data_IF_993916320542
#
_entry.id   IF_993916320542
#
_cell.length_a   1.000
_cell.length_b   1.000
_cell.length_c   1.000
_cell.angle_alpha   90.00
_cell.angle_beta   90.00
_cell.angle_gamma   90.00
#
_symmetry.space_group_name_H-M   'P 1'
#
loop_
_entity.id
_entity.type
_entity.pdbx_description
1 polymer ?
#
# COMPACT_ATOMS: atom_id res chain seq x y z
N UNK A 1 25.69 2.81 -10.89
CA UNK A 1 24.72 2.85 -9.61
C UNK A 1 24.45 0.99 -9.76
N UNK A 2 24.63 0.69 -8.62
CA UNK A 2 24.71 -1.03 -8.76
C UNK A 2 22.82 -1.21 -8.36
N UNK A 3 22.39 -1.53 -9.51
CA UNK A 3 21.16 -1.99 -9.11
C UNK A 3 21.05 -3.17 -8.16
N UNK A 4 21.70 -4.43 -8.40
CA UNK A 4 21.62 -5.38 -7.07
C UNK A 4 21.63 -4.55 -6.09
N UNK A 5 22.57 -3.97 -5.06
CA UNK A 5 22.40 -3.18 -4.19
C UNK A 5 21.16 -2.44 -3.91
N UNK A 6 20.75 -1.86 -4.73
CA UNK A 6 19.19 -1.13 -4.73
C UNK A 6 17.95 -2.18 -4.34
N UNK A 7 17.97 -3.32 -5.26
CA UNK A 7 17.38 -3.87 -4.85
C UNK A 7 16.87 -4.79 -4.07
N UNK A 8 18.48 -4.95 -3.11
CA UNK A 8 18.47 -5.78 -1.90
C UNK A 8 17.98 -4.71 -1.16
N UNK A 9 18.12 -3.07 -0.98
CA UNK A 9 17.65 -2.50 0.05
C UNK A 9 16.14 -1.96 0.15
N UNK A 10 15.58 -2.21 -1.25
CA UNK A 10 14.09 -2.33 -1.15
C UNK A 10 13.56 -3.36 -1.15
N UNK A 11 14.05 -4.32 -0.56
CA UNK A 11 13.16 -5.89 -0.33
C UNK A 11 13.37 -5.51 1.51
N UNK A 12 14.11 -4.93 1.60
CA UNK A 12 14.64 -4.77 3.18
C UNK A 12 13.28 -4.17 3.81
N UNK A 13 13.35 -2.66 2.95
CA UNK A 13 12.40 -2.18 2.98
C UNK A 13 10.72 -2.23 3.42
N UNK A 14 10.21 -3.00 1.58
CA UNK A 14 9.30 -4.00 1.47
C UNK A 14 8.79 -4.99 2.90
N UNK A 15 9.80 -5.53 3.57
CA UNK A 15 9.46 -6.31 4.34
C UNK A 15 9.20 -5.48 6.26
N UNK A 16 9.73 -4.27 5.94
CA UNK A 16 9.75 -3.77 7.00
C UNK A 16 8.42 -2.92 6.80
N UNK A 17 8.00 -2.06 5.52
CA UNK A 17 6.56 -1.61 5.58
C UNK A 17 5.48 -3.07 5.86
N UNK A 18 5.77 -4.08 5.26
CA UNK A 18 4.89 -5.06 5.53
C UNK A 18 4.20 -5.57 6.67
N UNK A 19 5.44 -5.59 7.42
CA UNK A 19 5.20 -5.92 9.09
C UNK A 19 4.69 -4.52 9.80
N UNK A 20 4.57 -3.14 9.74
CA UNK A 20 4.13 -2.60 9.62
C UNK A 20 2.53 -2.11 9.39
N UNK A 21 2.70 -2.49 8.10
CA UNK A 21 1.29 -2.61 7.96
C UNK A 21 -0.16 -3.30 8.31
N UNK A 22 0.78 -4.89 8.49
CA UNK A 22 0.19 -6.05 9.05
C UNK A 22 -0.17 -5.68 10.58
N UNK A 23 0.99 -4.91 11.37
CA UNK A 23 0.42 -4.32 12.70
C UNK A 23 -0.63 -3.02 12.94
N UNK A 24 -0.84 -2.61 11.82
CA UNK A 24 -1.99 -1.66 11.61
C UNK A 24 -3.31 -2.34 11.26
N UNK A 25 -3.31 -2.71 10.05
CA UNK A 25 -4.66 -3.37 9.61
C UNK A 25 -5.01 -4.33 10.66
N UNK A 26 -4.23 -5.41 10.87
CA UNK A 26 -5.13 -6.72 11.51
C UNK A 26 -5.77 -6.29 12.63
N UNK A 27 -5.55 -5.84 13.61
CA UNK A 27 -6.38 -5.28 14.93
C UNK A 27 -7.45 -4.43 14.21
N UNK A 28 -7.56 -3.51 13.53
CA UNK A 28 -8.71 -2.94 12.86
C UNK A 28 -9.84 -3.64 12.36
N UNK A 29 -9.09 -4.65 11.40
CA UNK A 29 -10.11 -5.87 10.78
C UNK A 29 -10.81 -6.60 12.01
N UNK A 30 -9.63 -6.98 13.12
CA UNK A 30 -9.90 -8.17 13.86
C UNK A 30 -11.12 -7.74 14.97
N UNK A 31 -11.09 -6.13 15.18
CA UNK A 31 -12.30 -5.37 15.99
C UNK A 31 -13.19 -5.45 15.47
N UNK A 32 -13.44 -5.10 13.94
CA UNK A 32 -14.61 -4.96 12.94
C UNK A 32 -15.08 -6.46 13.08
N UNK A 33 -14.48 -7.55 12.90
CA UNK A 33 -15.01 -9.16 12.82
C UNK A 33 -15.64 -9.65 14.59
N UNK A 34 -14.77 -8.98 15.58
CA UNK A 34 -15.54 -9.09 16.91
C UNK A 34 -16.64 -8.45 17.60
N UNK A 35 -16.68 -7.44 16.77
CA UNK A 35 -17.73 -6.41 16.99
C UNK A 35 -19.21 -7.23 16.74
N UNK A 36 -18.78 -8.20 15.21
CA UNK A 36 -20.20 -8.20 14.37
C UNK A 36 -20.07 -9.74 15.13
N UNK A 37 -19.01 -10.78 15.43
CA UNK A 37 -19.12 -11.57 16.61
C UNK A 37 -20.38 -11.30 17.75
N UNK A 38 -19.51 -10.11 17.94
CA UNK A 38 -20.88 -9.84 19.81
C UNK A 38 -22.21 -10.16 19.23
N UNK A 39 -22.70 -8.88 18.19
CA UNK A 39 -23.86 -8.64 17.74
C UNK A 39 -24.84 -9.83 17.38
N UNK A 40 -23.97 -10.84 16.60
CA UNK A 40 -24.71 -11.89 16.12
C UNK A 40 -25.04 -12.61 17.64
N UNK A 41 -24.35 -12.36 18.74
CA UNK A 41 -24.52 -13.50 20.07
C UNK A 41 -26.01 -12.56 20.71
N UNK A 42 -25.99 -11.50 20.39
CA UNK A 42 -26.63 -10.71 21.12
C UNK A 42 -27.97 -10.39 20.49
N UNK A 43 -28.50 -10.57 19.08
CA UNK A 43 -29.36 -10.03 18.43
C UNK A 43 -29.46 -11.29 17.48
N UNK A 44 -28.94 -12.49 16.71
CA UNK A 44 -29.00 -12.87 16.18
C UNK A 44 -28.57 -13.03 15.01
N UNK A 45 -28.23 -13.87 13.97
CA UNK A 45 -27.98 -14.06 12.52
C UNK A 45 -28.53 -12.96 11.82
N UNK A 46 -29.67 -13.29 11.52
CA UNK A 46 -30.39 -12.01 10.32
C UNK A 46 -30.39 -10.85 10.76
N UNK A 47 -30.94 -10.34 12.02
CA UNK A 47 -30.73 -9.27 12.87
C UNK A 47 -29.18 -8.46 11.96
N UNK A 48 -28.34 -9.20 12.11
CA UNK A 48 -26.52 -8.88 12.39
C UNK A 48 -26.36 -8.72 10.81
N UNK A 49 -27.00 -9.33 9.73
CA UNK A 49 -26.98 -8.74 8.28
C UNK A 49 -27.65 -7.89 8.16
N UNK A 50 -28.79 -7.54 8.20
CA UNK A 50 -29.51 -6.05 8.36
C UNK A 50 -28.58 -5.00 8.85
N UNK A 51 -27.99 -5.18 10.22
CA UNK A 51 -27.45 -4.31 10.48
C UNK A 51 -25.62 -3.77 10.11
N UNK A 52 -25.19 -5.05 9.45
CA UNK A 52 -23.40 -4.87 8.44
C UNK A 52 -23.03 -3.56 8.37
N UNK A 53 -23.98 -2.53 7.63
CA UNK A 53 -23.76 -1.10 7.09
C UNK A 53 -23.61 -0.23 8.12
N UNK A 54 -24.29 -0.52 9.30
CA UNK A 54 -24.17 0.23 10.90
C UNK A 54 -22.52 -0.19 11.38
N UNK A 55 -22.21 -1.58 11.72
CA UNK A 55 -21.11 -1.89 12.35
C UNK A 55 -19.92 -1.70 11.50
N UNK A 56 -19.73 -1.90 10.24
CA UNK A 56 -18.51 -1.52 9.49
C UNK A 56 -18.32 -0.19 9.05
N UNK A 57 -17.84 0.52 10.39
CA UNK A 57 -17.62 2.06 8.99
C UNK A 57 -16.10 2.32 8.66
N UNK A 58 -16.20 2.96 7.59
CA UNK A 58 -14.87 3.27 7.15
C UNK A 58 -13.69 4.09 7.72
N UNK A 59 -14.21 4.50 8.56
CA UNK A 59 -13.45 6.15 9.60
C UNK A 59 -12.42 5.07 10.29
N UNK A 60 -12.48 3.86 11.00
CA UNK A 60 -11.09 2.99 11.50
C UNK A 60 -10.23 2.53 10.40
N UNK A 61 -10.88 2.46 9.08
CA UNK A 61 -9.76 1.35 7.69
C UNK A 61 -8.98 3.52 7.49
N UNK A 62 -9.85 4.33 7.63
CA UNK A 62 -9.10 5.41 7.17
C UNK A 62 -8.46 6.06 8.04
N UNK A 63 -8.49 6.01 9.40
CA UNK A 63 -7.53 6.22 10.02
C UNK A 63 -5.76 5.27 10.18
N UNK A 64 -6.67 4.58 9.93
CA UNK A 64 -5.52 3.01 9.62
C UNK A 64 -4.46 3.50 8.57
N UNK A 65 -5.05 3.67 7.27
CA UNK A 65 -4.42 3.81 6.00
C UNK A 65 -3.49 5.45 6.10
N UNK A 66 -4.30 6.17 6.85
CA UNK A 66 -3.19 7.67 7.22
C UNK A 66 -1.78 7.03 7.86
N UNK A 67 -2.42 6.43 9.10
CA UNK A 67 -1.11 6.19 9.59
C UNK A 67 -0.09 5.38 8.69
N UNK A 68 -0.53 4.74 8.15
CA UNK A 68 0.10 3.10 7.08
C UNK A 68 0.86 4.39 6.42
N UNK A 69 0.18 5.06 5.25
CA UNK A 69 1.20 6.19 4.25
C UNK A 69 2.02 6.92 5.34
N UNK A 70 1.65 7.40 6.35
CA UNK A 70 2.49 8.66 6.99
C UNK A 70 3.61 7.71 7.52
N UNK A 71 3.49 6.32 7.70
CA UNK A 71 5.14 5.57 8.27
C UNK A 71 5.50 5.06 7.30
N UNK A 72 5.23 4.27 6.19
CA UNK A 72 5.75 3.67 5.11
C UNK A 72 6.01 4.45 4.54
N UNK A 73 5.60 5.77 3.63
CA UNK A 73 5.60 6.83 2.54
C UNK A 73 6.60 7.54 3.16
N UNK A 74 7.03 7.86 4.32
CA UNK A 74 7.88 8.78 4.93
C UNK A 74 9.28 7.52 5.23
N UNK A 75 9.15 6.57 5.35
CA UNK A 75 10.43 5.81 4.92
C UNK A 75 10.86 5.69 3.83
N UNK A 76 9.96 5.52 2.94
CA UNK A 76 10.63 5.66 1.16
C UNK A 76 10.43 6.93 0.95
N UNK A 77 10.37 7.75 1.18
CA UNK A 77 10.81 9.22 1.10
C UNK A 77 12.18 9.67 1.47
N UNK A 78 12.51 9.27 2.82
CA UNK A 78 13.79 9.17 3.62
C UNK A 78 14.79 8.20 2.71
N UNK A 79 14.48 7.46 2.35
CA UNK A 79 15.75 6.55 1.42
C UNK A 79 15.73 7.18 0.14
N UNK A 80 14.77 7.11 -0.56
CA UNK A 80 14.93 8.22 -2.02
C UNK A 80 15.60 9.47 -1.90
N UNK A 81 15.42 10.41 -0.70
CA UNK A 81 16.02 11.26 -0.85
C UNK A 81 17.36 11.14 -0.52
N UNK A 82 17.89 9.89 0.04
CA UNK A 82 19.41 10.04 0.71
C UNK A 82 19.74 9.41 -0.74
N UNK A 83 18.95 8.40 -1.53
CA UNK A 83 19.96 8.06 -3.10
C UNK A 83 20.19 9.22 -3.92
N UNK A 84 19.41 9.93 -3.86
CA UNK A 84 19.41 11.46 -5.21
C UNK A 84 20.74 12.21 -4.58
N UNK A 85 21.37 12.31 -3.49
CA UNK A 85 22.21 12.50 -2.85
C UNK A 85 23.87 11.71 -2.79
N UNK A 86 23.75 10.29 -3.44
CA UNK A 86 24.29 9.01 -3.40
C UNK A 86 25.55 10.15 -4.18
N UNK A 87 26.74 10.33 -3.93
CA UNK A 87 28.29 10.97 -4.78
C UNK A 87 27.83 12.31 -4.79
N UNK A 88 27.28 13.18 -3.96
CA UNK A 88 27.14 14.51 -3.06
C UNK A 88 28.14 14.87 -2.06
N UNK A 89 28.77 15.68 -1.98
CA UNK A 89 29.60 16.19 -0.42
C UNK A 89 28.87 16.23 0.39
N UNK A 90 27.84 16.59 0.27
CA UNK A 90 26.42 16.57 1.56
C UNK A 90 25.27 16.26 0.83
N UNK A 91 23.90 16.30 1.71
CA UNK A 91 22.46 16.57 1.67
C UNK A 91 22.68 18.01 1.36
N UNK A 92 21.32 18.18 0.70
CA UNK A 92 21.10 20.01 0.09
C UNK A 92 20.49 20.24 1.49
N UNK A 93 18.66 19.75 1.86
CA UNK A 93 17.98 19.94 2.94
C UNK A 93 18.31 19.48 3.67
N UNK A 94 17.58 19.90 4.73
CA UNK A 94 17.34 19.08 5.89
C UNK A 94 16.17 18.28 5.51
N UNK A 95 16.38 17.25 5.81
CA UNK A 95 15.56 15.74 6.01
C UNK A 95 14.60 15.95 7.09
N UNK A 96 14.92 16.77 8.30
CA UNK A 96 13.63 16.92 9.22
C UNK A 96 12.28 17.86 8.49
N UNK A 97 12.97 19.19 7.60
CA UNK A 97 12.38 20.16 7.18
C UNK A 97 11.47 19.33 6.28
N UNK A 98 11.71 18.72 5.37
CA UNK A 98 11.14 17.72 4.14
C UNK A 98 10.15 16.80 5.32
N UNK A 99 10.30 15.80 6.13
CA UNK A 99 9.40 15.32 6.93
C UNK A 99 8.62 15.35 7.06
N UNK A 100 8.26 16.43 7.83
CA UNK A 100 7.54 17.08 7.99
C UNK A 100 6.21 17.87 6.91
N UNK A 101 6.37 18.19 5.97
CA UNK A 101 5.98 18.81 4.30
C UNK A 101 5.46 17.17 4.23
N UNK A 102 6.03 16.04 3.92
CA UNK A 102 6.01 14.67 3.27
C UNK A 102 4.61 14.07 4.27
N UNK A 103 5.00 13.73 5.56
CA UNK A 103 3.40 13.68 6.44
C UNK A 103 2.41 14.46 5.92
N UNK A 104 2.58 15.71 5.81
CA UNK A 104 1.27 16.46 5.44
C UNK A 104 0.46 16.25 4.06
N UNK A 105 1.76 15.90 3.46
CA UNK A 105 1.23 15.82 1.98
C UNK A 105 1.00 13.88 1.95
N UNK A 106 1.54 13.32 2.17
CA UNK A 106 0.79 11.61 2.34
C UNK A 106 -0.27 11.68 2.96
N UNK A 107 -0.33 12.55 4.40
CA UNK A 107 -2.00 12.48 4.84
C UNK A 107 -2.57 12.81 4.13
N UNK A 108 -2.77 13.97 3.39
CA UNK A 108 -3.63 14.56 2.73
C UNK A 108 -3.98 13.73 1.23
N UNK A 109 -2.89 12.75 0.79
CA UNK A 109 -2.74 11.91 -0.47
C UNK A 109 -4.01 10.95 -0.02
N UNK A 110 -3.90 10.49 1.28
CA UNK A 110 -4.94 9.55 1.55
C UNK A 110 -6.26 10.27 1.79
N UNK A 111 -6.67 11.46 1.80
CA UNK A 111 -7.72 12.09 2.43
C UNK A 111 -8.34 12.65 0.83
N UNK A 112 -7.85 12.89 -0.20
CA UNK A 112 -8.04 13.35 -1.65
C UNK A 112 -8.19 12.21 -2.54
N UNK A 113 -7.46 10.80 -2.25
CA UNK A 113 -6.78 10.26 -3.69
C UNK A 113 -7.70 8.99 -3.14
N UNK A 114 -7.63 8.20 -1.99
CA UNK A 114 -7.87 7.01 -1.73
C UNK A 114 -9.03 7.12 -1.00
N UNK A 115 -10.32 8.21 -1.36
CA UNK A 115 -10.89 8.04 -1.05
C UNK A 115 -12.18 6.56 -1.28
N UNK A 116 -12.59 6.46 -2.66
CA UNK A 116 -12.77 5.45 -3.54
C UNK A 116 -12.73 3.90 -2.78
N UNK A 117 -10.86 3.92 -2.67
CA UNK A 117 -10.57 2.97 -2.08
C UNK A 117 -10.98 2.51 -0.88
N UNK A 118 -11.07 2.80 -0.12
CA UNK A 118 -11.09 3.05 1.79
C UNK A 118 -12.54 2.75 1.61
N UNK A 119 -13.25 2.96 0.75
CA UNK A 119 -14.88 2.58 0.76
C UNK A 119 -14.77 1.25 0.18
N UNK A 120 -14.20 0.99 -1.01
CA UNK A 120 -13.77 -0.36 -1.55
C UNK A 120 -13.43 -1.51 -0.61
N UNK A 121 -12.04 -1.15 -0.05
CA UNK A 121 -11.94 -2.00 0.81
C UNK A 121 -13.23 -2.07 2.29
N UNK A 122 -13.53 -1.18 2.72
CA UNK A 122 -14.72 -1.24 3.68
C UNK A 122 -16.19 -2.40 3.14
N UNK A 123 -16.19 -2.23 1.80
CA UNK A 123 -17.52 -2.65 1.40
C UNK A 123 -17.16 -4.16 0.85
N UNK A 124 -15.61 -4.56 0.58
CA UNK A 124 -15.25 -6.07 0.82
C UNK A 124 -15.08 -6.78 2.33
N UNK A 125 -14.89 -6.05 3.18
CA UNK A 125 -14.91 -6.71 4.91
C UNK A 125 -16.21 -6.92 4.83
N UNK A 126 -17.36 -5.84 4.38
CA UNK A 126 -18.99 -6.01 4.73
C UNK A 126 -19.02 -7.29 3.77
N UNK A 127 -19.05 -7.40 2.41
CA UNK A 127 -19.52 -8.87 1.74
C UNK A 127 -18.64 -9.98 1.91
N UNK A 128 -17.71 -9.66 2.75
CA UNK A 128 -16.84 -11.49 3.21
C UNK A 128 -17.74 -11.66 4.80
N UNK A 129 -18.29 -10.76 4.99
CA UNK A 129 -18.97 -10.95 6.47
C UNK A 129 -20.40 -11.57 6.08
N UNK A 130 -20.69 -10.39 5.00
CA UNK A 130 -22.46 -11.14 4.68
C UNK A 130 -22.58 -12.40 4.10
N UNK A 131 -21.37 -12.83 3.18
CA UNK A 131 -21.51 -14.16 2.74
C UNK A 131 -21.25 -15.22 3.91
N UNK A 132 -20.49 -15.18 4.69
CA UNK A 132 -19.98 -16.18 6.34
C UNK A 132 -21.58 -16.06 6.64
N UNK A 133 -21.98 -14.81 7.42
CA UNK A 133 -23.10 -14.95 7.62
C UNK A 133 -24.43 -15.96 7.33
N UNK A 134 -24.79 -15.31 5.70
CA UNK A 134 -25.64 -15.89 5.08
C UNK A 134 -25.49 -17.59 4.67
N UNK A 135 -24.28 -18.26 5.12
CA UNK A 135 -23.64 -19.18 4.69
C UNK A 135 -24.28 -19.90 6.03
N UNK A 136 -23.55 -19.71 7.17
CA UNK A 136 -24.32 -20.12 8.76
C UNK A 136 -25.71 -19.96 8.91
N UNK A 137 -26.31 -19.02 8.12
CA UNK A 137 -27.81 -19.30 8.24
C UNK A 137 -28.36 -20.85 7.57
N UNK A 138 -28.00 -21.00 6.21
CA UNK A 138 -28.04 -21.85 5.56
C UNK A 138 -28.05 -22.98 5.95
N UNK A 139 -26.75 -23.07 6.55
CA UNK A 139 -26.32 -24.33 7.77
C UNK A 139 -26.92 -24.40 8.47
N UNK A 140 -27.90 -23.66 9.35
CA UNK A 140 -28.71 -24.00 10.23
C UNK A 140 -28.01 -23.90 11.81
N UNK A 141 -27.02 -22.83 11.12
CA UNK A 141 -26.02 -22.52 12.80
C UNK A 141 -26.77 -21.32 13.98
N UNK A 142 -27.04 -21.79 15.25
CA UNK A 142 -27.39 -20.79 16.03
C UNK A 142 -26.28 -19.98 16.14
N UNK A 143 -26.43 -18.82 16.45
CA UNK A 143 -25.90 -17.72 17.30
C UNK A 143 -24.16 -17.66 17.85
N UNK A 144 -24.45 -18.30 18.62
CA UNK A 144 -23.34 -18.61 19.60
C UNK A 144 -22.34 -19.66 19.06
N UNK A 145 -22.70 -20.67 18.19
CA UNK A 145 -21.74 -21.13 17.66
C UNK A 145 -21.23 -20.35 16.11
N UNK A 146 -21.98 -19.80 15.02
CA UNK A 146 -21.62 -18.97 14.58
C UNK A 146 -20.72 -17.34 14.92
N UNK A 147 -21.19 -17.13 15.97
CA UNK A 147 -20.06 -16.37 16.69
C UNK A 147 -18.82 -16.88 17.15
N UNK A 148 -18.45 -17.96 17.19
CA UNK A 148 -17.27 -18.83 17.49
C UNK A 148 -16.32 -19.23 16.31
N UNK A 149 -17.24 -19.10 15.32
CA UNK A 149 -16.56 -19.44 14.13
C UNK A 149 -16.27 -17.95 13.60
N UNK A 150 -16.72 -17.10 13.67
CA UNK A 150 -16.10 -15.65 13.31
C UNK A 150 -15.14 -15.43 14.17
N UNK A 151 -15.07 -15.36 15.67
CA UNK A 151 -13.69 -15.31 16.40
C UNK A 151 -12.36 -16.04 16.03
N UNK A 152 -12.39 -17.71 15.35
CA UNK A 152 -11.92 -18.01 14.99
C UNK A 152 -11.32 -18.08 13.75
N UNK A 153 -11.90 -18.02 12.83
CA UNK A 153 -11.78 -17.68 11.38
C UNK A 153 -11.86 -15.91 10.57
N UNK A 154 -12.88 -15.49 10.30
CA UNK A 154 -13.13 -13.59 10.45
C UNK A 154 -11.61 -13.22 10.85
N UNK A 155 -11.65 -13.06 12.66
CA UNK A 155 -10.90 -12.37 13.23
C UNK A 155 -9.45 -12.90 13.46
N UNK A 156 -9.50 -14.63 13.07
CA UNK A 156 -8.00 -15.01 12.52
C UNK A 156 -7.31 -15.33 11.65
N UNK A 157 -7.52 -16.40 10.94
CA UNK A 157 -6.37 -16.25 9.79
C UNK A 157 -7.51 -15.60 8.24
N UNK A 158 -8.67 -15.24 8.34
CA UNK A 158 -8.72 -14.45 7.23
C UNK A 158 -8.68 -13.39 7.11
N UNK A 159 -8.78 -12.86 8.45
CA UNK A 159 -8.15 -11.25 8.78
C UNK A 159 -7.20 -10.88 8.52
N UNK A 160 -6.08 -11.66 9.24
CA UNK A 160 -4.93 -12.33 8.56
C UNK A 160 -4.56 -11.66 7.16
N UNK A 161 -5.08 -12.58 6.42
CA UNK A 161 -4.30 -12.85 4.96
C UNK A 161 -5.18 -11.33 4.43
N UNK A 162 -6.28 -11.09 4.82
CA UNK A 162 -6.62 -9.23 4.25
C UNK A 162 -5.59 -8.90 4.71
N UNK A 163 -5.26 -8.57 5.52
CA UNK A 163 -4.42 -7.16 6.33
C UNK A 163 -3.23 -7.24 5.19
N UNK A 164 -2.51 -8.63 5.18
CA UNK A 164 -1.45 -8.66 4.21
C UNK A 164 -1.76 -8.30 3.04
N UNK A 165 -3.02 -8.71 2.48
CA UNK A 165 -3.52 -8.19 0.92
C UNK A 165 -3.43 -7.03 1.01
N UNK A 166 -4.21 -6.03 2.19
CA UNK A 166 -4.40 -4.61 1.70
C UNK A 166 -2.84 -4.11 2.35
N UNK A 167 -2.27 -4.07 2.99
CA UNK A 167 -0.75 -3.88 3.22
C UNK A 167 -0.07 -3.97 2.20
N UNK A 168 0.08 -5.15 1.47
CA UNK A 168 1.21 -5.51 -0.25
C UNK A 168 0.50 -3.98 -1.08
N UNK A 169 -0.62 -4.02 -1.41
CA UNK A 169 -1.31 -3.14 -2.16
C UNK A 169 -1.26 -2.02 -1.88
N UNK A 170 -1.35 -0.97 -0.74
CA UNK A 170 -1.09 0.06 -0.07
C UNK A 170 0.19 0.10 -0.08
N UNK A 171 1.27 -0.82 0.92
CA UNK A 171 2.24 -0.60 0.95
C UNK A 171 3.12 0.09 -0.47
N UNK A 172 2.90 -0.61 -1.56
CA UNK A 172 3.40 -0.41 -2.88
C UNK A 172 2.92 1.17 -3.35
N UNK A 173 1.89 1.53 -2.99
CA UNK A 173 1.67 3.17 -3.44
C UNK A 173 1.85 3.69 -2.24
N UNK A 174 2.01 3.44 -1.17
CA UNK A 174 2.19 4.51 -0.53
C UNK A 174 4.23 4.74 -0.32
N UNK A 175 4.68 3.65 -0.79
CA UNK A 175 6.19 3.46 -1.43
C UNK A 175 6.22 4.58 -2.25
N UNK A 176 5.68 4.46 -4.13
CA UNK A 176 5.47 5.01 -4.98
C UNK A 176 5.23 6.26 -4.84
N UNK A 177 4.24 6.81 -3.85
CA UNK A 177 4.27 8.35 -3.47
C UNK A 177 5.37 8.77 -2.60
N UNK A 178 5.48 8.23 -1.82
CA UNK A 178 7.27 8.43 -0.98
C UNK A 178 8.04 8.88 -1.86
N UNK A 179 8.74 8.12 -2.67
CA UNK A 179 9.75 7.78 -3.90
C UNK A 179 9.55 9.52 -4.67
N UNK A 180 8.29 9.55 -5.05
CA UNK A 180 7.92 10.40 -5.70
C UNK A 180 7.89 12.29 -4.94
N UNK A 181 7.48 12.05 -3.62
CA UNK A 181 7.68 13.00 -3.11
C UNK A 181 9.25 13.75 -2.70
N UNK A 182 10.18 12.88 -2.44
CA UNK A 182 11.27 12.97 -2.18
C UNK A 182 12.09 13.51 -3.02
N UNK A 183 11.72 12.70 -4.59
CA UNK A 183 12.19 13.46 -6.00
C UNK A 183 12.01 14.72 -6.15
N UNK A 184 10.20 15.23 -6.27
CA UNK A 184 9.57 16.65 -6.36
C UNK A 184 10.95 17.60 -5.25
N UNK A 185 10.80 16.96 -4.49
CA UNK A 185 11.45 18.33 -2.90
C UNK A 185 13.18 18.67 -3.72
N UNK A 186 14.23 17.39 -3.87
CA UNK A 186 15.19 17.27 -4.72
C UNK A 186 15.27 18.13 -6.33
N UNK A 187 14.53 18.36 -6.64
CA UNK A 187 14.09 18.89 -7.89
C UNK A 187 14.05 19.97 -7.43
N UNK A 188 13.25 20.57 -6.64
CA UNK A 188 13.08 21.92 -6.36
C UNK A 188 14.53 22.08 -6.00
N UNK A 189 14.78 21.54 -4.72
CA UNK A 189 16.10 22.17 -3.97
C UNK A 189 17.65 22.53 -5.11
N UNK A 190 17.62 21.55 -6.03
CA UNK A 190 18.96 21.47 -7.24
C UNK A 190 18.56 22.10 -8.48
N UNK A 191 17.69 21.99 -8.93
CA UNK A 191 17.39 22.92 -10.38
C UNK A 191 17.79 21.26 -10.89
N UNK A 192 17.58 20.28 -10.83
CA UNK A 192 18.27 18.99 -11.68
C UNK A 192 17.26 18.30 -12.30
N UNK A 193 17.35 17.82 -13.82
CA UNK A 193 16.21 16.97 -13.97
C UNK A 193 16.40 15.44 -13.66
N UNK A 194 15.47 15.03 -13.81
CA UNK A 194 14.66 13.70 -12.98
C UNK A 194 14.25 12.68 -13.92
N UNK A 195 14.89 11.39 -13.53
CA UNK A 195 14.29 10.32 -14.06
C UNK A 195 13.87 9.26 -13.09
N UNK A 196 13.05 8.13 -13.75
CA UNK A 196 12.92 7.38 -13.02
C UNK A 196 12.74 6.31 -13.39
N UNK A 197 12.83 5.17 -13.08
CA UNK A 197 13.35 3.11 -13.44
C UNK A 197 12.21 2.94 -12.36
N UNK A 198 11.65 1.78 -13.51
CA UNK A 198 10.83 0.35 -12.21
C UNK A 198 11.35 -0.32 -11.91
N UNK A 199 11.43 -0.84 -10.94
CA UNK A 199 12.33 -2.27 -10.60
C UNK A 199 11.46 -3.15 -9.84
N UNK A 200 11.33 -3.85 -11.07
CA UNK A 200 10.49 -5.14 -10.66
C UNK A 200 11.27 -6.00 -9.37
N UNK A 201 10.29 -7.19 -9.01
CA UNK A 201 11.28 -8.03 -8.01
C UNK A 201 11.22 -9.41 -8.97
N UNK A 202 12.13 -9.84 -8.61
CA UNK A 202 12.07 -11.08 -10.31
C UNK A 202 11.99 -12.30 -9.35
N UNK A 203 10.67 -12.76 -9.19
CA UNK A 203 10.51 -14.19 -8.73
C UNK A 203 9.73 -14.27 -9.12
N UNK A 204 8.87 -16.02 -9.21
CA UNK A 204 7.53 -16.70 -9.91
C UNK A 204 6.56 -15.73 -9.45
N UNK A 205 6.17 -15.08 -9.06
CA UNK A 205 5.38 -14.40 -8.47
C UNK A 205 4.81 -12.96 -9.05
N UNK A 206 5.78 -12.26 -10.02
CA UNK A 206 5.69 -11.30 -10.50
C UNK A 206 5.35 -11.72 -11.67
N UNK A 207 4.31 -10.44 -12.44
CA UNK A 207 3.44 -10.56 -13.64
C UNK A 207 4.48 -10.40 -14.76
N UNK A 208 4.46 -11.03 -16.07
CA UNK A 208 5.05 -11.13 -17.51
C UNK A 208 5.58 -9.23 -17.51
N UNK A 209 4.24 -8.97 -17.92
CA UNK A 209 4.47 -7.24 -18.54
C UNK A 209 5.44 -6.72 -17.26
N UNK A 210 5.09 -6.50 -15.61
CA UNK A 210 6.01 -6.14 -14.53
C UNK A 210 7.58 -6.70 -14.26
N UNK A 211 7.59 -8.07 -15.22
CA UNK A 211 9.20 -8.77 -15.25
C UNK A 211 9.81 -7.65 -16.89
N UNK A 212 8.92 -7.93 -17.30
CA UNK A 212 9.49 -6.46 -18.85
C UNK A 212 9.58 -5.61 -18.84
N UNK A 213 9.74 -4.79 -17.62
CA UNK A 213 10.49 -3.74 -17.06
C UNK A 213 11.52 -3.66 -16.42
N UNK A 214 11.87 -4.71 -16.44
CA UNK A 214 13.41 -4.97 -15.64
C UNK A 214 14.14 -4.10 -16.50
N UNK A 215 14.24 -4.50 -18.20
CA UNK A 215 15.02 -4.11 -19.38
C UNK A 215 15.04 -2.96 -19.39
N UNK A 216 13.92 -2.38 -18.97
CA UNK A 216 13.59 -0.88 -19.79
C UNK A 216 14.45 0.50 -19.06
N UNK A 217 15.12 1.56 -19.79
CA UNK A 217 15.49 1.81 -19.55
C UNK A 217 15.15 3.45 -18.52
N UNK A 218 15.56 3.76 -17.86
CA UNK A 218 14.82 4.88 -17.46
C UNK A 218 14.16 5.86 -18.44
N UNK A 219 13.18 6.34 -17.37
CA UNK A 219 12.62 7.26 -18.34
C UNK A 219 12.30 8.80 -17.82
N UNK A 220 12.28 10.07 -18.68
CA UNK A 220 11.71 11.26 -17.76
C UNK A 220 10.35 11.20 -16.47
N UNK A 221 10.73 11.63 -14.99
CA UNK A 221 10.13 11.44 -14.46
C UNK A 221 8.88 11.65 -14.51
N UNK A 222 8.42 13.03 -15.47
CA UNK A 222 7.06 13.27 -15.73
C UNK A 222 6.23 12.32 -16.16
N UNK A 223 7.07 11.32 -17.27
CA UNK A 223 6.71 10.43 -18.17
C UNK A 223 5.83 9.56 -17.57
N UNK A 224 4.56 8.58 -18.38
CA UNK A 224 3.89 7.13 -17.96
C UNK A 224 5.39 5.94 -18.27
N UNK A 225 4.90 5.14 -17.48
CA UNK A 225 5.46 3.73 -17.92
C UNK A 225 4.67 3.26 -18.64
N UNK A 226 4.72 2.77 -19.79
CA UNK A 226 3.96 1.16 -20.66
C UNK A 226 4.04 -0.20 -20.01
N UNK A 227 2.93 -0.22 -18.88
CA UNK A 227 2.86 -1.76 -18.39
C UNK A 227 2.06 -2.57 -19.01
N UNK A 228 2.17 -3.88 -19.85
CA UNK A 228 1.14 -4.26 -20.30
C UNK A 228 0.23 -3.41 -21.38
N UNK A 229 0.40 -2.21 -21.69
CA UNK A 229 -0.16 -1.39 -22.56
C UNK A 229 -0.76 -0.18 -21.82
N UNK A 230 -0.24 -0.78 -20.44
CA UNK A 230 -1.38 0.62 -19.44
C UNK A 230 -0.11 1.59 -19.14
N UNK A 231 -0.37 2.77 -19.38
CA UNK A 231 0.33 4.52 -19.06
C UNK A 231 0.29 4.23 -17.26
N UNK A 232 0.83 3.86 -16.23
CA UNK A 232 1.19 3.73 -15.24
C UNK A 232 2.12 4.90 -14.83
N UNK A 233 1.73 5.94 -13.71
CA UNK A 233 2.70 6.92 -13.41
C UNK A 233 3.90 6.13 -12.55
N UNK A 234 3.64 4.81 -11.59
CA UNK A 234 5.09 4.00 -10.64
C UNK A 234 3.63 2.95 -10.53
N UNK A 235 4.38 1.92 -9.93
CA UNK A 235 3.72 0.71 -9.31
C UNK A 235 2.82 1.07 -8.44
N UNK A 236 1.72 0.12 -8.64
CA UNK A 236 0.71 0.43 -7.60
C UNK A 236 -0.35 1.88 -8.07
N UNK A 237 0.12 2.52 -9.11
CA UNK A 237 -0.74 3.36 -9.78
C UNK A 237 -2.29 3.40 -8.90
N UNK A 238 -3.02 3.99 -8.29
CA UNK A 238 -4.68 3.53 -8.65
C UNK A 238 -5.34 4.13 -9.28
N UNK A 239 -5.06 4.59 -10.43
CA UNK A 239 -5.35 4.65 -11.78
C UNK A 239 -5.23 3.47 -12.73
N UNK A 240 -4.82 2.74 -12.47
CA UNK A 240 -4.01 1.35 -13.44
C UNK A 240 -5.24 0.01 -13.22
N UNK A 241 -5.64 -0.53 -13.85
CA UNK A 241 -6.46 -1.55 -13.54
C UNK A 241 -5.86 -2.65 -12.09
N UNK A 242 -6.90 -2.99 -11.64
CA UNK A 242 -6.47 -3.47 -10.76
C UNK A 242 -5.61 -4.96 -10.38
N UNK A 243 -5.55 -5.64 -11.56
CA UNK A 243 -5.03 -6.89 -12.09
C UNK A 243 -3.22 -6.63 -12.43
N UNK A 244 -2.89 -5.14 -12.52
CA UNK A 244 -1.44 -4.55 -12.54
C UNK A 244 -1.35 -3.89 -11.13
N UNK A 245 -1.75 -3.53 -10.58
CA UNK A 245 -1.46 -2.80 -9.13
C UNK A 245 -1.77 -3.75 -7.67
N UNK A 246 -2.64 -4.84 -7.63
CA UNK A 246 -2.95 -5.69 -6.91
C UNK A 246 -1.51 -6.15 -6.40
N UNK A 247 -1.24 -6.44 -4.85
CA UNK A 247 -0.18 -7.40 -4.55
C UNK A 247 1.22 -7.24 -4.94
N UNK A 248 1.41 -6.33 -5.69
CA UNK A 248 2.43 -5.84 -6.71
C UNK A 248 3.35 -5.24 -5.55
N UNK A 249 5.19 -5.91 -5.63
CA UNK A 249 5.82 -5.36 -4.80
C UNK A 249 6.93 -4.85 -5.68
N UNK A 250 7.09 -4.02 -6.98
CA UNK A 250 7.44 -3.53 -7.46
C UNK A 250 7.84 -2.28 -6.85
N UNK A 251 8.87 -1.57 -7.27
CA UNK A 251 9.14 0.36 -6.87
C UNK A 251 9.30 0.80 -7.96
N UNK A 252 9.23 2.25 -7.97
CA UNK A 252 9.63 2.84 -8.90
C UNK A 252 11.16 3.27 -7.98
N UNK A 253 12.30 3.68 -8.72
CA UNK A 253 12.90 4.43 -7.69
C UNK A 253 13.83 5.77 -9.02
N UNK A 254 13.91 6.66 -8.41
CA UNK A 254 14.22 8.10 -9.02
C UNK A 254 15.76 8.60 -9.28
N UNK A 255 15.97 8.82 -9.91
CA UNK A 255 18.00 8.96 -10.58
C UNK A 255 17.71 10.56 -10.81
N UNK A 256 19.07 10.96 -10.66
CA UNK A 256 19.41 12.59 -11.11
C UNK A 256 19.91 12.33 -12.02
N UNK A 257 20.16 13.36 -13.19
CA UNK A 257 20.69 12.90 -14.22
C UNK A 257 22.31 12.66 -14.35
N UNK A 258 22.88 13.26 -13.15
CA UNK A 258 24.12 12.86 -12.74
C UNK A 258 24.31 11.31 -12.77
N UNK A 259 23.59 10.80 -12.45
CA UNK A 259 23.74 9.42 -11.86
C UNK A 259 23.59 8.16 -13.12
N UNK A 260 22.25 9.05 -13.98
CA UNK A 260 22.66 8.51 -15.54
C UNK A 260 23.55 8.71 -15.93
N UNK A 261 24.30 9.56 -16.14
CA UNK A 261 25.54 10.03 -16.98
C UNK A 261 27.15 9.69 -16.50
N UNK A 262 26.96 8.48 -15.18
CA UNK A 262 28.27 7.74 -14.61
C UNK A 262 27.53 6.32 -14.95
N UNK A 263 26.62 5.65 -15.63
CA UNK A 263 26.38 4.76 -16.72
C UNK A 263 26.50 4.60 -17.15
N UNK A 264 26.56 5.88 -18.48
CA UNK A 264 27.54 5.82 -19.62
C UNK A 264 29.01 5.83 -19.41
#
# INVERSE_FOLDING_TARGET
MDKTKIIKELEYLTKKTELKGFNIFYPVLKKQYKDVASFVRQHGLENTVQALPMLIQADEMQKAMIQFYSEAGLIHAKWQYRKLYEGYKSLGGSIAKFARSWLKDLQMYVYYNLGNMIQDINQNTLNVIKKELNRYIQEGYGAEKAARLMDKELAGELGKRRALLITRTEGTRAASKGHKLASESWSKETGSRQYKQWIPIIDNRTRPDHKDMDEQPPIPAEEKFNVGGNGMDAPGDPNAPIEETANCRCRAVYLSERMLNRQL
#
